data_IF_840322218377
#
_entry.id   IF_840322218377
#
_cell.length_a   1.000
_cell.length_b   1.000
_cell.length_c   1.000
_cell.angle_alpha   90.00
_cell.angle_beta   90.00
_cell.angle_gamma   90.00
#
_symmetry.space_group_name_H-M   'P 1'
#
loop_
_entity.id
_entity.type
_entity.pdbx_description
1 polymer ?
#
# COMPACT_ATOMS: atom_id res chain seq x y z
N UNK A 1 -0.16 12.59 -13.72
CA UNK A 1 0.81 12.76 -13.11
C UNK A 1 0.78 12.60 -11.25
N UNK A 2 2.07 12.21 -11.06
CA UNK A 2 2.06 11.77 -10.10
C UNK A 2 1.58 12.94 -8.73
N UNK A 3 2.64 14.03 -8.99
CA UNK A 3 1.82 14.99 -7.94
C UNK A 3 0.37 15.69 -7.79
N UNK A 4 0.19 15.30 -9.16
CA UNK A 4 -1.85 15.94 -9.02
C UNK A 4 -2.25 14.54 -8.03
N UNK A 5 -1.54 13.71 -8.35
CA UNK A 5 -2.84 12.06 -7.78
C UNK A 5 -1.83 12.69 -6.00
N UNK A 6 -1.07 13.01 -5.76
CA UNK A 6 -0.28 12.77 -4.67
C UNK A 6 -1.54 14.28 -3.53
N UNK A 7 -1.65 15.49 -4.13
CA UNK A 7 -1.95 16.69 -3.75
C UNK A 7 -3.55 17.13 -3.95
N UNK A 8 -4.39 16.76 -4.84
CA UNK A 8 -5.48 16.80 -5.72
C UNK A 8 -6.54 16.03 -4.66
N UNK A 9 -7.36 16.92 -4.26
CA UNK A 9 -8.53 16.36 -3.58
C UNK A 9 -9.32 15.88 -4.43
N UNK A 10 -9.59 14.93 -5.17
CA UNK A 10 -10.81 14.41 -5.68
C UNK A 10 -11.58 13.13 -4.73
N UNK A 11 -12.72 12.22 -5.41
CA UNK A 11 -13.41 11.53 -4.79
C UNK A 11 -12.51 9.96 -4.71
N UNK A 12 -12.19 9.02 -4.09
CA UNK A 12 -11.23 8.09 -3.71
C UNK A 12 -11.91 7.43 -2.49
N UNK A 13 -11.80 6.10 -2.86
CA UNK A 13 -12.17 5.03 -1.17
C UNK A 13 -11.03 5.12 -0.39
N UNK A 14 -10.24 4.75 -1.21
CA UNK A 14 -8.76 4.18 -0.57
C UNK A 14 -7.58 3.95 -1.04
N UNK A 15 -6.28 3.90 -0.58
CA UNK A 15 -5.19 3.91 -0.64
C UNK A 15 -4.15 2.42 -0.44
N UNK A 16 -3.62 2.01 -1.17
CA UNK A 16 -2.15 1.08 -0.51
C UNK A 16 -0.86 1.99 -1.36
N UNK A 17 0.26 1.64 -0.49
CA UNK A 17 1.92 1.44 -0.87
C UNK A 17 2.20 0.49 -0.87
N UNK A 18 3.26 0.32 -1.88
CA UNK A 18 3.88 -0.72 -1.99
C UNK A 18 5.58 0.19 -1.56
N UNK A 19 6.15 -0.27 0.20
CA UNK A 19 6.98 0.12 0.45
C UNK A 19 7.98 -0.44 0.08
N UNK A 20 8.92 0.13 -1.05
CA UNK A 20 10.72 -0.76 -1.48
C UNK A 20 11.48 -0.25 -0.25
N UNK A 21 12.16 -1.81 0.44
CA UNK A 21 12.79 -1.02 0.95
C UNK A 21 14.65 -2.52 0.59
N UNK A 22 15.55 -1.68 0.59
CA UNK A 22 16.88 -2.50 -0.28
C UNK A 22 16.43 -3.22 -1.11
N UNK A 23 15.47 -3.02 -2.14
CA UNK A 23 14.79 -3.85 -3.27
C UNK A 23 13.24 -5.06 -3.15
N UNK A 24 12.94 -5.04 -1.50
CA UNK A 24 11.99 -6.12 -1.80
C UNK A 24 10.68 -5.01 -1.16
N UNK A 25 9.85 -5.81 -0.71
CA UNK A 25 8.47 -4.97 -0.78
C UNK A 25 8.12 -5.34 0.79
N UNK A 26 7.65 -4.27 1.72
CA UNK A 26 7.52 -4.47 3.13
C UNK A 26 5.51 -4.97 2.98
N UNK A 27 5.75 -5.81 3.41
CA UNK A 27 4.13 -6.94 3.36
C UNK A 27 3.51 -6.83 4.83
N UNK A 28 2.09 -6.87 4.59
CA UNK A 28 1.51 -6.76 6.20
C UNK A 28 0.34 -8.05 6.13
N UNK A 29 1.02 -9.01 6.84
CA UNK A 29 -0.37 -10.43 7.05
C UNK A 29 -1.44 -10.09 7.63
N UNK A 30 -2.97 -10.22 6.90
CA UNK A 30 -4.16 -9.93 7.23
C UNK A 30 -4.20 -11.10 8.48
N UNK A 31 -5.37 -10.26 9.26
CA UNK A 31 -5.94 -10.76 10.39
C UNK A 31 -6.46 -12.24 9.68
N UNK A 32 -6.72 -13.21 10.53
CA UNK A 32 -7.21 -14.52 10.06
C UNK A 32 -8.45 -14.49 10.94
N UNK A 33 -9.82 -13.77 10.54
CA UNK A 33 -11.05 -13.53 10.68
C UNK A 33 -11.80 -13.89 9.32
N UNK A 34 -12.78 -14.72 9.54
CA UNK A 34 -13.87 -14.98 8.77
C UNK A 34 -14.52 -13.69 8.37
N UNK A 35 -14.84 -12.52 9.35
CA UNK A 35 -15.32 -11.68 8.87
C UNK A 35 -14.84 -10.14 7.78
N UNK A 36 -13.36 -10.52 7.72
CA UNK A 36 -12.40 -9.44 6.76
C UNK A 36 -12.62 -10.38 5.74
N UNK A 37 -12.75 -9.53 4.27
CA UNK A 37 -11.87 -9.86 3.49
C UNK A 37 -10.30 -10.22 3.03
N UNK A 38 -10.02 -11.61 2.21
CA UNK A 38 -8.55 -11.77 2.59
C UNK A 38 -8.13 -12.57 4.04
N UNK A 39 -8.64 -12.81 4.36
CA UNK A 39 -8.52 -13.25 5.87
C UNK A 39 -6.68 -14.44 5.54
N UNK A 40 -5.63 -14.04 6.37
CA UNK A 40 -4.37 -14.47 6.45
C UNK A 40 -3.96 -14.35 5.51
N UNK A 41 -4.33 -13.52 4.37
CA UNK A 41 -3.15 -13.24 3.21
C UNK A 41 -2.71 -12.11 3.60
N UNK A 42 -1.43 -11.93 2.74
CA UNK A 42 -0.27 -10.58 2.53
C UNK A 42 -0.75 -9.34 1.94
N UNK A 43 -0.93 -8.54 2.54
CA UNK A 43 -1.49 -6.73 2.03
C UNK A 43 -0.65 -6.15 1.89
N UNK A 44 -0.86 -4.94 1.29
CA UNK A 44 0.37 -3.89 1.54
C UNK A 44 -0.16 -2.77 2.93
N UNK A 45 0.26 -2.01 3.10
CA UNK A 45 -0.23 -0.66 3.98
C UNK A 45 -0.96 0.01 3.12
N UNK A 46 -2.01 0.78 4.38
CA UNK A 46 -2.81 1.79 3.31
C UNK A 46 -4.58 0.98 4.05
N UNK A 47 -5.44 1.84 3.68
CA UNK A 47 -6.87 1.59 4.29
C UNK A 47 -7.61 3.07 3.33
N UNK A 48 -9.39 2.97 4.23
CA UNK A 48 -9.83 3.59 4.02
C UNK A 48 -9.39 5.12 3.99
N UNK A 49 -10.36 6.25 3.03
CA UNK A 49 -9.69 7.87 3.18
C UNK A 49 -10.73 7.84 4.43
N UNK A 50 -10.31 8.96 5.17
CA UNK A 50 -11.26 9.68 5.92
C UNK A 50 -11.05 11.01 6.11
N UNK A 51 -12.42 11.34 5.29
CA UNK A 51 -12.62 13.36 5.48
C UNK A 51 -12.42 13.43 3.88
N UNK A 52 -11.63 14.70 3.82
CA UNK A 52 -11.41 15.27 2.36
C UNK A 52 -9.71 14.93 2.61
N UNK A 53 -9.43 13.93 2.84
CA UNK A 53 -7.45 13.60 2.45
C UNK A 53 -7.44 13.67 1.33
N UNK A 54 -6.09 14.17 0.84
CA UNK A 54 -5.37 13.85 -0.63
C UNK A 54 -5.04 12.30 -0.49
N UNK A 55 -4.96 11.90 -1.64
CA UNK A 55 -3.75 10.30 -1.58
C UNK A 55 -2.88 10.43 -1.19
N UNK A 56 -1.92 11.44 -0.74
CA UNK A 56 -0.59 11.24 0.12
C UNK A 56 -1.17 11.54 1.59
N UNK A 57 -2.08 12.22 2.32
CA UNK A 57 -2.49 12.39 3.29
C UNK A 57 -3.33 11.05 3.72
N UNK A 58 -3.77 10.11 3.36
CA UNK A 58 -4.62 9.44 3.09
C UNK A 58 -3.37 8.48 3.40
N UNK A 59 -2.80 7.87 2.54
CA UNK A 59 -1.88 7.26 2.66
C UNK A 59 -0.57 7.08 4.12
N UNK A 60 -0.22 8.60 4.32
CA UNK A 60 0.69 9.06 5.18
C UNK A 60 -0.22 8.12 6.53
N UNK A 61 -1.05 8.90 6.81
CA UNK A 61 -1.94 8.53 7.98
C UNK A 61 -1.98 7.01 8.28
N UNK A 62 -2.44 6.56 7.24
CA UNK A 62 -2.61 4.95 7.11
C UNK A 62 -1.11 4.21 8.11
N UNK A 63 -0.01 4.57 6.77
CA UNK A 63 1.09 4.31 7.39
C UNK A 63 1.66 4.40 8.26
N UNK A 64 1.48 5.74 9.22
CA UNK A 64 1.53 6.01 10.73
C UNK A 64 0.92 4.97 11.30
N UNK A 65 -0.49 4.87 11.31
CA UNK A 65 -1.58 4.07 12.35
C UNK A 65 -0.33 2.55 12.41
N UNK A 66 -0.10 2.42 11.11
CA UNK A 66 0.14 0.93 11.19
C UNK A 66 1.49 0.50 11.00
N UNK A 67 2.41 1.69 11.30
CA UNK A 67 3.80 1.06 11.49
C UNK A 67 4.90 2.06 12.33
N UNK A 68 4.10 3.03 12.35
CA UNK A 68 4.61 4.35 13.45
C UNK A 68 5.65 5.03 12.01
N UNK A 69 5.81 4.82 10.93
CA UNK A 69 6.80 5.72 10.15
C UNK A 69 5.76 7.14 9.41
N UNK A 70 6.41 7.58 9.67
CA UNK A 70 6.48 9.13 9.13
C UNK A 70 6.62 9.21 7.59
N UNK A 71 5.69 9.00 6.54
CA UNK A 71 6.03 9.08 5.22
C UNK A 71 6.37 10.66 4.56
N UNK A 72 7.24 10.86 4.12
CA UNK A 72 7.52 11.83 3.53
C UNK A 72 7.12 12.16 1.80
N UNK A 73 6.36 13.37 1.32
CA UNK A 73 6.04 12.95 -0.22
C UNK A 73 7.74 12.38 -1.54
N UNK A 74 8.34 13.10 -0.68
CA UNK A 74 9.50 12.59 -1.36
C UNK A 74 9.98 11.27 -2.07
N UNK A 75 9.57 10.56 -0.52
CA UNK A 75 9.62 8.97 -0.88
C UNK A 75 8.47 8.29 -1.83
N UNK A 76 7.07 8.97 -2.52
CA UNK A 76 6.69 8.62 -2.89
C UNK A 76 7.17 8.85 -4.56
N UNK A 77 7.33 7.53 -5.29
CA UNK A 77 7.80 7.31 -6.47
C UNK A 77 7.13 7.05 -7.74
N UNK A 78 5.69 6.60 -7.42
CA UNK A 78 5.06 6.45 -8.24
C UNK A 78 3.27 5.65 -8.02
N UNK A 79 2.53 6.58 -8.99
CA UNK A 79 1.07 6.07 -8.34
C UNK A 79 0.01 6.25 -9.44
N UNK A 80 -1.06 5.09 -9.30
CA UNK A 80 -2.22 5.11 -10.35
C UNK A 80 -3.20 5.02 -9.95
N UNK A 81 -4.50 5.32 -10.51
CA UNK A 81 -5.68 5.01 -9.68
C UNK A 81 -6.22 3.85 -10.55
N UNK A 82 -6.95 3.02 -9.86
CA UNK A 82 -7.37 2.06 -10.18
C UNK A 82 -9.15 1.71 -10.02
N UNK A 83 -9.86 1.37 -10.64
CA UNK A 83 -11.01 1.24 -10.04
C UNK A 83 -11.54 -0.29 -8.89
N UNK A 84 -12.62 0.22 -8.37
CA UNK A 84 -13.30 -0.52 -7.49
C UNK A 84 -13.40 -1.75 -8.14
N UNK A 85 -13.10 -3.25 -7.31
CA UNK A 85 -13.36 -4.90 -7.71
C UNK A 85 -14.96 -4.86 -7.38
N UNK A 86 -15.30 -4.56 -6.57
CA UNK A 86 -17.16 -4.52 -6.25
C UNK A 86 -18.07 -3.51 -6.92
N UNK A 87 -17.36 -2.57 -6.89
CA UNK A 87 -17.94 -1.05 -7.88
C UNK A 87 -16.93 -0.26 -8.59
N UNK A 88 -17.28 -0.36 -9.63
CA UNK A 88 -15.82 0.40 -10.53
C UNK A 88 -16.17 1.63 -10.21
N UNK A 89 -17.60 2.13 -10.16
CA UNK A 89 -17.45 3.55 -9.82
C UNK A 89 -16.17 4.02 -8.65
N UNK A 90 -15.96 3.25 -7.77
CA UNK A 90 -15.10 3.89 -6.85
C UNK A 90 -13.66 3.80 -7.28
N UNK A 91 -12.86 4.83 -7.18
CA UNK A 91 -11.81 4.73 -7.08
C UNK A 91 -10.34 4.52 -6.11
N UNK A 92 -9.69 3.36 -6.16
CA UNK A 92 -8.53 3.60 -5.33
C UNK A 92 -7.57 4.30 -5.91
N UNK A 93 -6.43 4.39 -4.91
CA UNK A 93 -5.50 4.98 -5.04
C UNK A 93 -4.33 4.16 -4.53
N UNK A 94 -3.42 3.13 -5.73
CA UNK A 94 -2.20 2.91 -5.54
C UNK A 94 -0.57 3.65 -5.83
N UNK A 95 0.05 3.83 -4.58
CA UNK A 95 1.38 4.52 -4.52
C UNK A 95 2.22 3.23 -4.45
N UNK A 96 3.29 3.86 -5.02
CA UNK A 96 4.88 3.32 -4.67
C UNK A 96 5.58 3.77 -4.11
N UNK A 97 6.15 3.92 -3.03
CA UNK A 97 7.61 4.49 -2.49
C UNK A 97 8.70 4.18 -1.56
N UNK A 98 9.80 4.60 -1.59
CA UNK A 98 11.12 3.78 -0.76
C UNK A 98 10.55 4.14 1.01
N UNK A 99 11.35 2.81 1.49
CA UNK A 99 11.63 2.92 2.64
C UNK A 99 13.01 2.72 2.94
N UNK A 100 13.39 3.37 3.50
CA UNK A 100 14.88 3.33 4.39
C UNK A 100 14.95 2.25 5.19
N UNK A 101 16.36 1.53 4.95
CA UNK A 101 17.06 0.30 6.15
C UNK A 101 16.41 0.58 7.61
N UNK A 102 17.18 2.22 7.60
CA UNK A 102 16.93 2.24 9.37
C UNK A 102 15.39 2.49 9.43
N UNK A 103 14.59 3.45 8.63
CA UNK A 103 12.98 3.41 9.16
C UNK A 103 12.33 2.07 9.08
N UNK A 104 12.68 0.75 8.40
CA UNK A 104 12.48 -0.24 8.63
C UNK A 104 12.82 -0.67 9.99
N UNK A 105 14.11 -0.94 10.83
CA UNK A 105 14.67 -1.54 11.86
C UNK A 105 13.58 -0.94 12.73
N UNK A 106 13.20 0.22 12.48
CA UNK A 106 12.57 0.96 14.14
C UNK A 106 10.81 1.29 13.68
N UNK A 107 10.51 0.12 13.25
CA UNK A 107 9.11 -0.19 12.79
C UNK A 107 8.71 -0.57 14.25
N UNK A 108 7.21 0.00 14.18
CA UNK A 108 6.47 -0.36 15.79
C UNK A 108 4.83 -0.84 15.40
N UNK A 109 5.00 -2.23 15.11
CA UNK A 109 3.62 -2.60 14.53
C UNK A 109 2.56 -2.08 15.03
N UNK A 110 1.38 -2.07 14.77
CA UNK A 110 0.26 -1.21 14.89
C UNK A 110 -0.68 -2.97 15.34
N UNK A 111 -2.15 -2.25 15.92
CA UNK A 111 -2.38 -3.53 16.42
C UNK A 111 -3.72 -4.25 15.29
N UNK A 112 -3.53 -3.70 14.02
CA UNK A 112 -4.46 -4.54 13.17
C UNK A 112 -3.35 -5.05 12.46
N UNK A 113 -3.37 -6.79 11.95
CA UNK A 113 -2.73 -7.48 11.50
C UNK A 113 -1.97 -8.58 12.46
N UNK A 114 -1.05 -9.65 11.46
CA UNK A 114 -1.08 -10.69 12.36
C UNK A 114 0.90 -10.17 12.76
N UNK A 115 1.23 -9.28 11.80
CA UNK A 115 3.13 -9.02 11.57
C UNK A 115 3.26 -8.18 10.32
N UNK A 116 4.24 -8.35 9.47
CA UNK A 116 4.94 -7.70 8.36
C UNK A 116 6.31 -8.59 8.28
N UNK A 117 6.54 -8.23 7.03
CA UNK A 117 8.05 -8.76 6.37
C UNK A 117 7.88 -7.79 5.03
N UNK A 118 9.74 -8.27 4.71
CA UNK A 118 10.24 -7.81 3.31
C UNK A 118 9.86 -9.09 2.53
N UNK A 119 9.28 -9.00 1.60
CA UNK A 119 9.98 -9.80 0.53
C UNK A 119 10.36 -9.53 -0.75
N UNK A 120 10.71 -10.61 -2.00
CA UNK A 120 11.45 -10.05 -2.92
C UNK A 120 9.92 -10.36 -4.06
N UNK A 121 9.95 -9.20 -5.07
CA UNK A 121 9.45 -9.15 -6.06
C UNK A 121 8.65 -10.38 -6.88
N UNK A 122 9.56 -10.41 -6.81
CA UNK A 122 9.10 -12.30 -7.39
C UNK A 122 8.51 -12.72 -6.43
N UNK A 123 8.49 -13.23 -5.25
CA UNK A 123 7.63 -13.79 -4.28
C UNK A 123 6.38 -12.98 -4.25
N UNK A 124 6.21 -11.84 -4.50
CA UNK A 124 5.23 -10.91 -3.91
C UNK A 124 4.37 -11.34 -5.20
N UNK A 125 4.94 -10.82 -6.44
CA UNK A 125 4.24 -11.16 -7.90
C UNK A 125 3.87 -12.89 -7.78
N UNK A 126 4.44 -13.85 -7.15
CA UNK A 126 4.40 -15.49 -7.66
C UNK A 126 3.37 -15.94 -6.60
N UNK A 127 3.27 -15.85 -5.14
CA UNK A 127 2.35 -16.12 -4.24
C UNK A 127 1.10 -16.01 -4.03
N UNK A 128 0.69 -17.72 -3.86
CA UNK A 128 -0.98 -17.32 -3.59
C UNK A 128 -1.30 -16.98 -2.38
N UNK A 129 -0.38 -16.26 -2.04
CA UNK A 129 -1.36 -16.17 -0.54
C UNK A 129 -1.06 -14.36 -0.44
N UNK A 130 -0.68 -14.02 -1.32
CA UNK A 130 -0.81 -12.05 -1.89
C UNK A 130 -1.97 -12.09 -2.29
N UNK A 131 -2.63 -10.85 -1.83
CA UNK A 131 -4.11 -10.10 -2.43
C UNK A 131 -3.49 -9.68 -3.96
N UNK A 132 -4.75 -10.52 -4.61
CA UNK A 132 -4.39 -11.12 -6.06
C UNK A 132 -4.60 -9.36 -6.88
N UNK A 133 -5.59 -8.52 -6.49
CA UNK A 133 -5.71 -6.97 -6.86
C UNK A 133 -4.17 -6.63 -6.61
N UNK A 134 -3.20 -6.53 -5.75
CA UNK A 134 -2.51 -5.91 -5.16
C UNK A 134 -0.86 -6.27 -6.14
N UNK A 135 -1.02 -7.58 -6.58
CA UNK A 135 0.01 -8.26 -7.65
C UNK A 135 -0.16 -7.26 -8.75
N UNK A 136 -1.55 -7.30 -9.41
CA UNK A 136 -2.00 -6.56 -11.28
C UNK A 136 -1.09 -5.41 -10.52
N UNK A 137 -1.47 -4.69 -9.72
CA UNK A 137 -0.90 -3.42 -9.02
C UNK A 137 0.51 -3.47 -9.40
N UNK A 138 1.34 -3.99 -8.52
CA UNK A 138 2.67 -4.48 -8.86
C UNK A 138 3.34 -4.25 -10.25
N UNK A 139 2.55 -5.13 -10.57
CA UNK A 139 3.03 -5.59 -12.00
C UNK A 139 2.79 -4.74 -13.25
N UNK A 140 1.90 -3.95 -12.62
CA UNK A 140 2.15 -2.45 -13.54
C UNK A 140 3.28 -1.45 -13.80
N UNK A 141 3.47 -1.22 -11.65
CA UNK A 141 4.70 -0.15 -12.02
C UNK A 141 5.57 -0.88 -12.04
N UNK A 142 6.22 -2.16 -11.90
CA UNK A 142 7.55 -2.98 -12.64
C UNK A 142 7.32 -2.78 -14.25
N UNK A 143 6.79 -2.65 -14.82
CA UNK A 143 6.63 -3.04 -16.21
C UNK A 143 6.51 -1.27 -16.87
N UNK A 144 5.66 -0.66 -15.95
CA UNK A 144 5.62 0.55 -16.25
C UNK A 144 7.43 1.13 -16.18
N UNK A 145 8.24 0.99 -15.42
CA UNK A 145 9.22 1.36 -14.61
C UNK A 145 10.37 0.56 -15.39
N UNK A 146 10.68 -0.16 -16.25
CA UNK A 146 11.29 -0.94 -16.78
C UNK A 146 11.68 -0.38 -18.70
#
# INVERSE_FOLDING_TARGET
MLEDCLEERFEFTGCKIALICEGQILTILRDDKETIPYPNMWDLPGGGREGNETPFECVAREVYEELNIQLSKEEVIWSEIYPGILDEKKQFVFLVGNLAQEEFEHIDFGDEGQGYKLVSFEEFLTSDRVVPQLQERVRDYVEESL
#
